data_IF_042423343061
#
_entry.id   IF_042423343061
#
_cell.length_a   1.000
_cell.length_b   1.000
_cell.length_c   1.000
_cell.angle_alpha   90.00
_cell.angle_beta   90.00
_cell.angle_gamma   90.00
#
_symmetry.space_group_name_H-M   'P 1'
#
loop_
_entity.id
_entity.type
_entity.pdbx_description
1 polymer ?
#
# COMPACT_ATOMS: atom_id res chain seq x y z
N UNK A 1 -22.48 18.26 -34.84
CA UNK A 1 -21.91 18.27 -33.43
C UNK A 1 -22.23 17.36 -32.47
N UNK A 2 -23.46 17.36 -31.81
CA UNK A 2 -23.85 16.28 -30.67
C UNK A 2 -23.71 14.85 -30.63
N UNK A 3 -23.44 14.52 -31.86
CA UNK A 3 -22.66 12.90 -31.53
C UNK A 3 -20.73 12.94 -30.99
N UNK A 4 -20.33 13.77 -31.14
CA UNK A 4 -18.96 13.95 -30.93
C UNK A 4 -18.83 14.68 -29.41
N UNK A 5 -19.87 15.18 -28.84
CA UNK A 5 -20.22 15.55 -27.32
C UNK A 5 -20.14 14.68 -26.94
N UNK A 6 -21.21 13.48 -27.19
CA UNK A 6 -21.64 12.43 -26.51
C UNK A 6 -20.39 11.07 -26.60
N UNK A 7 -19.73 10.84 -27.78
CA UNK A 7 -18.65 10.55 -27.16
C UNK A 7 -17.41 10.50 -26.51
N UNK A 8 -17.31 12.07 -26.78
CA UNK A 8 -15.87 12.86 -25.57
C UNK A 8 -16.70 12.23 -23.57
N UNK A 9 -18.11 12.35 -23.65
CA UNK A 9 -18.33 12.35 -22.38
C UNK A 9 -18.12 11.00 -22.26
N UNK A 10 -18.56 10.07 -23.04
CA UNK A 10 -18.56 8.36 -22.47
C UNK A 10 -16.83 7.78 -22.56
N UNK A 11 -16.10 8.34 -23.35
CA UNK A 11 -14.72 8.62 -23.16
C UNK A 11 -13.97 9.30 -21.22
N UNK A 12 -14.55 10.22 -21.68
CA UNK A 12 -14.54 11.06 -20.35
C UNK A 12 -14.81 9.60 -18.70
N UNK A 13 -16.01 9.86 -19.13
CA UNK A 13 -16.53 8.87 -17.91
C UNK A 13 -15.93 7.22 -17.57
N UNK A 14 -15.57 6.55 -19.03
CA UNK A 14 -14.86 5.59 -19.33
C UNK A 14 -13.15 5.65 -18.29
N UNK A 15 -13.10 6.78 -18.89
CA UNK A 15 -11.09 7.21 -18.26
C UNK A 15 -11.25 7.20 -16.65
N UNK A 16 -12.28 7.91 -16.61
CA UNK A 16 -12.56 8.78 -14.92
C UNK A 16 -13.28 7.47 -14.19
N UNK A 17 -13.96 6.33 -14.56
CA UNK A 17 -14.10 5.03 -14.43
C UNK A 17 -13.09 4.34 -13.92
N UNK A 18 -12.06 4.36 -14.96
CA UNK A 18 -11.04 3.15 -14.70
C UNK A 18 -9.83 3.74 -13.89
N UNK A 19 -9.48 4.67 -13.45
CA UNK A 19 -9.05 5.52 -12.84
C UNK A 19 -9.66 5.29 -11.53
N UNK A 20 -10.37 5.35 -11.05
CA UNK A 20 -11.41 5.71 -9.90
C UNK A 20 -11.20 3.66 -9.26
N UNK A 21 -11.09 2.81 -10.16
CA UNK A 21 -11.36 1.42 -9.82
C UNK A 21 -10.04 1.34 -8.69
N UNK A 22 -8.61 1.91 -8.97
CA UNK A 22 -8.22 1.74 -8.19
C UNK A 22 -8.32 2.27 -6.58
N UNK A 23 -8.56 3.51 -6.57
CA UNK A 23 -9.05 3.68 -4.74
C UNK A 23 -9.79 2.97 -4.04
N UNK A 24 -11.17 2.65 -5.37
CA UNK A 24 -11.91 1.33 -4.63
C UNK A 24 -11.36 0.24 -4.68
N UNK A 25 -10.80 -0.52 -5.51
CA UNK A 25 -9.94 -1.63 -5.23
C UNK A 25 -9.10 -1.29 -3.51
N UNK A 26 -8.16 -0.42 -3.35
CA UNK A 26 -7.67 0.08 -2.58
C UNK A 26 -8.43 0.32 -0.92
N UNK A 27 -9.54 0.65 -1.17
CA UNK A 27 -10.55 1.06 0.28
C UNK A 27 -11.46 -0.34 0.10
N UNK A 28 -11.13 -1.37 -0.34
CA UNK A 28 -12.06 -2.44 -0.24
C UNK A 28 -11.02 -3.53 0.01
N UNK A 29 -9.56 -3.39 -0.58
CA UNK A 29 -8.79 -4.29 0.17
C UNK A 29 -8.10 -4.11 1.63
N UNK A 30 -8.14 -2.61 1.85
CA UNK A 30 -8.06 -2.09 2.85
C UNK A 30 -9.08 -2.59 4.19
N UNK A 31 -10.27 -2.66 3.79
CA UNK A 31 -11.29 -3.02 4.66
C UNK A 31 -11.72 -4.57 4.89
N UNK A 32 -10.97 -5.08 3.99
CA UNK A 32 -10.77 -6.88 3.81
C UNK A 32 -9.38 -7.43 4.24
N UNK A 33 -8.30 -6.23 4.55
CA UNK A 33 -6.93 -6.71 5.32
C UNK A 33 -6.89 -6.88 6.83
N UNK A 34 -8.17 -5.81 7.30
CA UNK A 34 -8.23 -5.16 8.91
C UNK A 34 -9.64 -5.81 9.39
N UNK A 35 -10.18 -6.79 8.37
CA UNK A 35 -11.39 -7.42 9.33
C UNK A 35 -10.37 -8.48 9.82
N UNK A 36 -11.08 -8.70 11.48
CA UNK A 36 -10.29 -9.86 11.70
C UNK A 36 -10.59 -11.37 11.29
N UNK A 37 -10.14 -12.02 11.12
CA UNK A 37 -10.84 -13.43 10.82
C UNK A 37 -11.97 -13.50 12.16
N UNK A 38 -12.86 -14.24 11.37
CA UNK A 38 -14.40 -14.65 12.37
C UNK A 38 -13.84 -15.97 13.42
N UNK A 39 -13.42 -15.64 14.69
CA UNK A 39 -12.62 -16.72 15.33
C UNK A 39 -11.18 -15.79 15.61
N UNK A 40 -11.50 -14.91 17.14
CA UNK A 40 -10.91 -14.39 18.00
C UNK A 40 -9.53 -14.89 17.85
N UNK A 41 -8.27 -15.08 17.79
CA UNK A 41 -6.71 -14.56 18.61
C UNK A 41 -6.01 -13.43 18.08
N UNK A 42 -5.44 -12.16 19.27
CA UNK A 42 -4.76 -11.50 18.64
C UNK A 42 -3.30 -11.94 18.51
N UNK A 43 -3.28 -12.29 17.35
CA UNK A 43 -1.94 -12.81 16.78
C UNK A 43 -2.09 -12.67 15.11
N UNK A 44 -1.30 -12.01 14.95
CA UNK A 44 -1.10 -10.98 13.55
C UNK A 44 0.28 -12.05 12.98
N UNK A 45 -0.14 -12.28 11.62
CA UNK A 45 0.66 -12.99 10.94
C UNK A 45 2.00 -12.38 10.43
N UNK A 46 3.44 -12.55 9.88
CA UNK A 46 4.25 -12.25 9.12
C UNK A 46 3.83 -10.93 8.12
N UNK A 47 2.76 -11.76 7.23
CA UNK A 47 2.03 -11.03 6.00
C UNK A 47 1.43 -9.57 6.27
N UNK A 48 0.95 -9.83 7.65
CA UNK A 48 0.29 -8.12 7.77
C UNK A 48 1.05 -7.17 8.20
N UNK A 49 1.91 -8.01 8.96
CA UNK A 49 3.59 -6.49 9.30
C UNK A 49 4.19 -6.41 8.16
N UNK A 50 4.28 -6.80 7.02
CA UNK A 50 5.01 -6.97 5.63
C UNK A 50 3.86 -5.59 4.99
N UNK A 51 2.61 -5.86 4.95
CA UNK A 51 1.90 -5.20 4.45
C UNK A 51 1.68 -3.49 4.96
N UNK A 52 1.48 -3.72 6.11
CA UNK A 52 2.04 -2.28 7.02
C UNK A 52 2.88 -1.88 6.56
N UNK A 53 3.90 -2.11 6.78
CA UNK A 53 4.93 -1.68 6.13
C UNK A 53 5.27 -1.42 4.51
N UNK A 54 4.65 -2.32 3.74
CA UNK A 54 4.35 -1.56 2.64
C UNK A 54 3.50 -0.79 2.76
N UNK A 55 2.45 -0.53 2.90
CA UNK A 55 1.61 0.88 2.93
C UNK A 55 2.31 1.62 3.19
N UNK A 56 3.26 2.13 4.55
CA UNK A 56 4.09 3.19 4.74
C UNK A 56 5.18 3.69 3.86
N UNK A 57 5.62 2.37 3.25
CA UNK A 57 6.75 3.07 1.70
C UNK A 57 5.79 3.52 0.95
N UNK A 58 4.96 3.07 0.60
CA UNK A 58 3.73 3.52 -0.60
C UNK A 58 3.43 4.61 -0.17
N UNK A 59 3.39 5.34 0.70
CA UNK A 59 2.65 6.25 1.20
C UNK A 59 3.55 7.56 1.22
N UNK A 60 4.89 7.40 1.89
CA UNK A 60 6.01 7.95 1.18
C UNK A 60 6.20 8.63 0.37
N UNK A 61 6.51 7.64 -0.83
CA UNK A 61 6.30 7.68 -2.10
C UNK A 61 5.04 8.96 -2.67
N UNK A 62 3.89 8.51 -2.20
CA UNK A 62 2.98 8.93 -2.89
C UNK A 62 2.79 10.44 -2.07
N UNK A 63 3.81 10.98 -1.19
CA UNK A 63 3.33 12.47 -0.78
C UNK A 63 4.84 13.17 -1.36
N UNK A 64 5.14 12.24 -2.06
CA UNK A 64 6.95 12.70 -2.95
C UNK A 64 7.94 12.95 -2.05
N UNK A 65 8.11 11.95 -0.64
CA UNK A 65 9.23 11.81 -0.11
C UNK A 65 9.81 10.11 -0.53
N UNK A 66 11.42 10.56 -0.78
CA UNK A 66 12.10 9.58 -0.71
C UNK A 66 12.53 8.37 0.32
N UNK A 67 12.14 7.36 -0.45
CA UNK A 67 12.17 6.03 0.82
C UNK A 67 13.76 5.61 0.49
N UNK A 68 14.11 5.41 1.92
CA UNK A 68 15.80 5.29 1.62
C UNK A 68 15.96 3.35 1.53
N UNK A 69 16.75 3.11 1.25
CA UNK A 69 17.50 1.82 1.16
C UNK A 69 18.33 1.38 2.27
N UNK A 70 17.61 -0.05 2.56
CA UNK A 70 18.56 -1.08 3.66
C UNK A 70 17.43 -1.81 4.34
N UNK A 71 18.07 -2.07 5.83
CA UNK A 71 17.61 -3.26 7.05
C UNK A 71 16.05 -1.93 7.23
N UNK A 72 15.02 -3.06 7.32
CA UNK A 72 13.96 -1.98 7.73
C UNK A 72 13.89 -0.97 9.17
N UNK A 73 14.71 -1.39 10.41
CA UNK A 73 15.74 -0.61 11.31
C UNK A 73 16.40 0.42 10.64
N UNK A 74 17.25 0.17 9.71
CA UNK A 74 18.22 1.17 9.28
C UNK A 74 17.16 2.78 8.51
N UNK A 75 16.08 2.39 7.81
CA UNK A 75 14.79 2.75 7.23
C UNK A 75 14.20 3.17 8.08
N UNK A 76 13.40 2.61 8.66
CA UNK A 76 12.57 3.22 9.81
C UNK A 76 13.31 4.73 10.65
N UNK A 77 14.64 4.83 10.69
CA UNK A 77 15.08 5.57 11.36
C UNK A 77 15.38 6.89 10.90
N UNK A 78 16.15 6.75 9.07
CA UNK A 78 16.22 7.77 8.80
C UNK A 78 15.25 8.41 7.91
N UNK A 79 14.02 7.54 7.62
CA UNK A 79 12.64 8.15 7.30
C UNK A 79 12.13 8.83 8.07
N UNK A 80 12.21 8.43 9.65
CA UNK A 80 12.09 9.07 10.78
C UNK A 80 11.71 10.70 11.13
N UNK A 81 13.63 11.03 10.32
CA UNK A 81 13.88 12.35 10.24
C UNK A 81 13.02 13.30 10.06
N UNK A 82 12.41 13.28 8.59
CA UNK A 82 11.27 14.08 7.73
C UNK A 82 10.28 14.19 8.61
N UNK A 83 9.44 13.17 9.31
CA UNK A 83 8.59 13.39 10.12
C UNK A 83 8.49 14.18 11.39
N UNK A 84 7.18 14.71 11.61
CA UNK A 84 6.57 15.27 12.88
C UNK A 84 7.39 13.93 13.90
N UNK A 85 7.55 14.44 15.46
CA UNK A 85 8.04 13.51 16.19
C UNK A 85 7.47 12.28 16.99
N UNK A 86 5.92 12.14 16.64
CA UNK A 86 5.06 11.31 16.89
C UNK A 86 5.04 10.67 15.77
N UNK A 87 4.62 10.92 14.76
CA UNK A 87 4.81 10.28 13.91
C UNK A 87 6.59 9.20 13.31
N UNK A 88 7.37 10.27 13.22
CA UNK A 88 8.91 9.38 13.41
C UNK A 88 9.05 8.07 14.65
N UNK A 89 8.62 8.60 15.87
CA UNK A 89 8.22 7.53 16.64
C UNK A 89 7.78 6.11 15.96
N UNK A 90 6.33 6.32 15.48
CA UNK A 90 5.52 5.17 15.19
C UNK A 90 6.29 4.64 14.21
N UNK A 91 6.73 5.56 13.27
CA UNK A 91 7.77 4.86 12.30
C UNK A 91 8.80 3.99 12.83
N UNK A 92 9.40 4.36 13.63
CA UNK A 92 10.53 3.38 14.52
C UNK A 92 9.84 2.23 15.12
N UNK A 93 8.70 2.62 16.02
CA UNK A 93 7.78 0.76 16.37
C UNK A 93 7.67 0.06 15.61
N UNK A 94 7.58 0.44 14.20
CA UNK A 94 6.67 -0.05 12.88
C UNK A 94 8.22 -1.20 12.66
N UNK A 95 9.04 -0.87 12.37
CA UNK A 95 10.14 -1.12 11.21
C UNK A 95 11.11 -1.90 12.59
N UNK A 96 10.57 -1.86 13.97
CA UNK A 96 11.49 -3.12 14.57
C UNK A 96 10.32 -4.04 14.53
N UNK A 97 8.93 -3.82 14.81
CA UNK A 97 8.07 -5.01 14.58
C UNK A 97 8.18 -5.74 13.08
N UNK A 98 8.83 -4.70 12.22
CA UNK A 98 9.02 -5.74 10.56
C UNK A 98 10.26 -6.71 10.55
N UNK A 99 11.29 -6.27 11.71
CA UNK A 99 12.54 -6.96 11.61
C UNK A 99 12.00 -7.95 12.72
N UNK A 100 11.53 -8.10 13.78
CA UNK A 100 10.73 -9.20 14.81
C UNK A 100 10.07 -9.84 14.04
N UNK A 101 9.07 -9.63 13.30
CA UNK A 101 8.12 -10.42 12.43
C UNK A 101 9.66 -11.39 11.46
N UNK A 102 10.32 -10.96 11.04
CA UNK A 102 11.25 -12.07 10.20
C UNK A 102 11.96 -12.77 10.52
N UNK A 103 12.51 -12.48 12.56
CA UNK A 103 14.09 -12.92 12.72
C UNK A 103 12.96 -13.80 13.92
N UNK A 104 12.24 -13.46 14.87
CA UNK A 104 11.58 -13.74 15.72
C UNK A 104 9.75 -14.18 15.63
N UNK A 105 9.65 -15.54 15.83
CA UNK A 105 8.10 -16.06 15.88
C UNK A 105 7.30 -15.91 17.54
N UNK A 106 7.38 -14.10 16.90
CA UNK A 106 6.52 -13.33 18.01
C UNK A 106 5.29 -13.02 17.21
N UNK A 107 4.36 -13.40 18.12
CA UNK A 107 2.77 -12.69 17.93
C UNK A 107 2.84 -11.06 17.92
N UNK A 108 2.46 -10.47 17.23
CA UNK A 108 2.36 -8.90 17.00
C UNK A 108 0.42 -8.73 17.06
N UNK A 109 -0.09 -7.64 17.76
CA UNK A 109 -1.02 -7.44 17.91
C UNK A 109 -1.70 -6.56 16.90
N UNK A 110 -2.72 -6.34 16.17
CA UNK A 110 -3.17 -5.76 14.84
C UNK A 110 -4.25 -4.34 14.83
N UNK A 111 -4.20 -3.85 16.04
CA UNK A 111 -4.23 -2.67 16.57
C UNK A 111 -3.85 -2.15 16.65
N UNK A 112 -2.18 -2.29 17.38
CA UNK A 112 -0.97 -1.70 17.26
C UNK A 112 -0.41 -1.09 16.22
N UNK A 113 -0.50 -2.30 15.11
CA UNK A 113 -0.17 -2.03 13.73
C UNK A 113 -0.64 -1.14 12.87
N UNK A 114 -2.64 -1.30 13.04
CA UNK A 114 -2.75 -0.24 12.63
C UNK A 114 -2.92 1.37 13.08
N UNK A 115 -2.81 1.69 14.24
CA UNK A 115 -2.36 2.70 14.78
C UNK A 115 -1.31 3.15 14.30
N UNK A 116 -0.30 2.56 14.65
CA UNK A 116 1.15 2.85 13.91
C UNK A 116 1.31 3.62 12.70
N UNK A 117 0.90 2.79 11.68
CA UNK A 117 0.51 3.30 10.20
C UNK A 117 -0.11 4.03 9.90
N UNK A 118 -1.67 4.27 11.28
CA UNK A 118 -2.30 5.79 10.96
C UNK A 118 -1.58 7.33 11.41
N UNK A 119 -0.78 7.12 12.21
CA UNK A 119 0.40 7.73 13.02
C UNK A 119 1.60 8.55 12.20
N UNK A 120 2.15 7.38 11.53
CA UNK A 120 2.63 7.74 10.31
C UNK A 120 2.31 8.73 9.05
N UNK A 121 0.80 8.10 8.99
CA UNK A 121 0.17 8.64 7.12
C UNK A 121 0.00 10.00 7.99
N UNK A 122 -0.85 10.11 9.35
CA UNK A 122 -1.19 11.68 9.65
C UNK A 122 0.03 12.85 9.01
N UNK A 123 1.19 12.00 10.16
CA UNK A 123 2.79 12.60 9.87
C UNK A 123 2.77 13.67 8.05
N UNK A 124 2.85 12.41 7.94
CA UNK A 124 3.30 12.73 6.16
C UNK A 124 2.34 13.36 5.53
N UNK A 125 0.69 13.70 6.19
CA UNK A 125 -0.12 14.79 5.55
C UNK A 125 0.06 16.14 5.86
N UNK A 126 0.92 16.74 7.57
CA UNK A 126 0.84 17.53 8.28
C UNK A 126 1.68 18.26 7.51
N UNK A 127 2.90 18.10 6.02
CA UNK A 127 3.79 19.18 5.77
C UNK A 127 3.33 19.23 4.59
N UNK A 128 2.09 19.11 4.31
CA UNK A 128 1.52 19.25 2.63
C UNK A 128 0.45 19.71 2.45
N UNK A 129 0.51 20.98 1.44
CA UNK A 129 -0.69 21.74 1.14
C UNK A 129 -2.13 21.14 0.37
N UNK A 130 -3.10 21.43 0.46
CA UNK A 130 -4.37 20.48 0.55
C UNK A 130 -4.72 20.06 -1.25
N UNK A 131 -3.35 20.76 -1.87
CA UNK A 131 -3.39 20.53 -3.40
C UNK A 131 -2.39 18.96 -3.55
N UNK A 132 -1.53 18.69 -2.82
CA UNK A 132 -0.63 18.25 -2.84
C UNK A 132 -1.58 16.35 -2.67
N UNK A 133 -2.21 17.11 -0.88
CA UNK A 133 -3.36 15.73 -0.44
C UNK A 133 -4.30 15.17 -1.67
N UNK A 134 -4.62 16.34 -2.23
CA UNK A 134 -6.00 15.86 -3.04
C UNK A 134 -4.94 14.91 -4.38
N UNK A 135 -4.28 15.16 -4.96
CA UNK A 135 -3.28 14.59 -6.26
C UNK A 135 -2.69 13.17 -5.51
N UNK A 136 -2.09 13.09 -4.38
CA UNK A 136 -1.32 12.17 -3.05
C UNK A 136 -2.73 10.87 -3.25
N UNK A 137 -3.93 11.36 -2.72
CA UNK A 137 -5.18 10.44 -2.60
C UNK A 137 -5.77 9.98 -3.70
N UNK A 138 -5.93 10.92 -5.35
CA UNK A 138 -6.58 10.20 -6.23
C UNK A 138 -5.64 10.33 -7.49
N UNK A 139 -4.39 10.22 -7.76
CA UNK A 139 -2.97 9.61 -8.69
C UNK A 139 -1.65 8.99 -7.73
N UNK A 140 -1.61 8.18 -6.93
CA UNK A 140 -0.59 7.77 -6.45
C UNK A 140 0.57 6.92 -7.13
N UNK A 141 1.69 7.98 -7.23
CA UNK A 141 2.84 7.65 -7.95
C UNK A 141 3.16 6.51 -7.54
N UNK A 142 3.24 5.39 -6.64
CA UNK A 142 3.03 3.47 -6.40
C UNK A 142 2.64 3.34 -7.48
N UNK A 143 1.73 3.75 -7.76
CA UNK A 143 0.71 3.21 -8.68
C UNK A 143 1.15 2.47 -10.11
N UNK A 144 2.24 3.54 -10.79
CA UNK A 144 2.92 3.03 -11.76
C UNK A 144 3.94 2.09 -11.84
N UNK A 145 4.27 2.18 -10.49
CA UNK A 145 5.57 1.01 -10.14
C UNK A 145 4.75 -0.60 -10.16
N UNK A 146 3.44 -0.61 -9.49
CA UNK A 146 2.83 -2.03 -9.45
C UNK A 146 2.25 -2.23 -10.90
N UNK A 147 1.93 -1.16 -11.30
CA UNK A 147 1.30 -1.82 -12.76
C UNK A 147 2.51 -1.67 -13.59
N UNK A 148 3.92 -1.57 -13.60
CA UNK A 148 4.87 -1.71 -14.27
C UNK A 148 5.65 -3.16 -13.91
N UNK A 149 5.25 -3.68 -12.89
CA UNK A 149 5.55 -5.01 -12.08
C UNK A 149 4.46 -6.25 -12.72
N UNK A 150 3.18 -5.31 -12.35
CA UNK A 150 1.93 -6.68 -12.60
C UNK A 150 2.27 -6.76 -14.32
N UNK A 151 2.86 -5.46 -15.54
CA UNK A 151 2.68 -6.12 -16.31
C UNK A 151 4.14 -6.12 -16.75
N UNK A 152 4.82 -6.68 -16.07
CA UNK A 152 6.35 -6.96 -16.29
C UNK A 152 5.68 -8.55 -16.51
N UNK A 153 6.39 -8.95 -18.05
CA UNK A 153 5.85 -10.27 -18.42
C UNK A 153 5.80 -11.44 -17.99
N UNK A 154 6.68 -11.62 -16.89
CA UNK A 154 7.08 -12.55 -16.00
C UNK A 154 5.15 -13.02 -15.13
N UNK A 155 4.68 -12.15 -14.29
CA UNK A 155 3.31 -12.22 -13.90
C UNK A 155 2.52 -12.89 -14.84
N UNK A 156 2.10 -12.71 -16.25
CA UNK A 156 1.75 -13.42 -17.06
C UNK A 156 2.00 -15.07 -17.32
N UNK A 157 2.92 -15.17 -17.57
CA UNK A 157 3.85 -16.41 -17.54
C UNK A 157 3.59 -17.41 -16.48
N UNK A 158 3.57 -16.96 -15.10
CA UNK A 158 2.98 -17.62 -13.84
C UNK A 158 1.76 -17.79 -13.83
N UNK A 159 0.81 -17.49 -14.35
CA UNK A 159 -0.48 -17.40 -14.22
C UNK A 159 -0.77 -18.49 -15.80
N UNK A 160 -0.54 -18.24 -16.59
CA UNK A 160 -0.41 -19.44 -17.97
C UNK A 160 0.66 -20.36 -17.46
N UNK A 161 1.55 -21.10 -16.98
CA UNK A 161 1.83 -21.80 -16.38
C UNK A 161 1.07 -22.64 -15.87
N UNK A 162 0.30 -21.96 -14.45
CA UNK A 162 -0.40 -22.58 -13.15
C UNK A 162 -1.49 -23.33 -14.17
N UNK A 163 -2.16 -22.49 -15.10
CA UNK A 163 -3.47 -23.00 -15.98
C UNK A 163 -3.30 -24.29 -17.12
N UNK A 164 -2.06 -24.18 -17.40
CA UNK A 164 -1.54 -25.14 -18.05
C UNK A 164 -1.09 -26.70 -17.53
N UNK A 165 -0.42 -26.38 -16.50
CA UNK A 165 -0.47 -27.44 -15.24
C UNK A 165 -1.39 -27.85 -14.70
N UNK A 166 -2.53 -27.28 -14.53
CA UNK A 166 -3.91 -27.55 -14.21
C UNK A 166 -4.48 -28.72 -15.22
N UNK A 167 -4.33 -28.45 -16.58
CA UNK A 167 -4.40 -29.23 -17.47
C UNK A 167 -4.01 -30.42 -17.84
N UNK A 168 -2.76 -30.44 -17.72
CA UNK A 168 -2.04 -31.74 -17.57
C UNK A 168 -2.31 -32.77 -16.51
N UNK A 169 -2.78 -32.33 -15.70
CA UNK A 169 -3.20 -33.28 -14.50
C UNK A 169 -4.87 -34.01 -13.99
N UNK A 170 -5.56 -33.84 -15.30
CA UNK A 170 -6.37 -34.64 -15.84
C UNK A 170 -6.73 -35.61 -16.95
#
# INVERSE_FOLDING_TARGET
>A
MFARIGVAIGLLALVTGLLALPGLLRHRQRRRRLAPPDGGDVEVSQQAVDAAWSEVRDSFVDYGYTWPSGSPRAVGRQAAQVLPEDAGRALVILSRQVERSRYALAAVHSADLSALVGTVRDGLRTDKGWDARLISEWWPRSWWRALGQALAWQALWARAKAVIAGWRAR
#
